data_IF_711644021778
#
_entry.id   IF_711644021778
#
_cell.length_a   1.000
_cell.length_b   1.000
_cell.length_c   1.000
_cell.angle_alpha   90.00
_cell.angle_beta   90.00
_cell.angle_gamma   90.00
#
_symmetry.space_group_name_H-M   'P 1'
#
loop_
_entity.id
_entity.type
_entity.pdbx_description
1 polymer ?
#
# COMPACT_ATOMS: atom_id res chain seq x y z
N UNK A 1 19.85 1.25 21.70
CA UNK A 1 21.74 0.94 20.81
C UNK A 1 22.07 -0.26 21.32
N UNK A 2 22.35 -1.24 19.76
CA UNK A 2 22.77 -2.72 20.57
C UNK A 2 24.22 -2.58 20.50
N UNK A 3 25.00 -3.14 21.10
CA UNK A 3 27.04 -2.91 21.45
C UNK A 3 27.04 -4.14 20.92
N UNK A 4 28.02 -4.12 19.66
CA UNK A 4 28.68 -5.62 19.22
C UNK A 4 29.76 -6.21 19.69
N UNK A 5 29.78 -7.31 20.09
CA UNK A 5 31.17 -8.25 20.27
C UNK A 5 32.01 -7.48 19.34
N UNK A 6 33.23 -7.70 20.52
CA UNK A 6 34.68 -7.18 19.68
C UNK A 6 34.58 -8.43 18.73
N UNK A 7 34.66 -8.07 17.66
CA UNK A 7 34.85 -8.90 15.95
C UNK A 7 33.69 -9.62 14.91
N UNK A 8 33.11 -9.12 15.83
CA UNK A 8 31.43 -9.35 14.83
C UNK A 8 31.47 -8.11 13.67
N UNK A 9 30.83 -8.93 12.33
CA UNK A 9 30.36 -7.75 11.51
C UNK A 9 29.32 -7.13 11.91
N UNK A 10 28.95 -5.89 11.75
CA UNK A 10 27.79 -5.48 12.04
C UNK A 10 26.48 -5.83 10.94
N UNK A 11 27.13 -5.75 9.47
CA UNK A 11 25.90 -5.97 9.07
C UNK A 11 25.30 -7.52 8.78
N UNK A 12 26.10 -8.30 8.89
CA UNK A 12 25.78 -9.85 9.33
C UNK A 12 24.80 -9.97 10.33
N UNK A 13 24.93 -9.66 11.46
CA UNK A 13 24.23 -8.94 12.25
C UNK A 13 22.56 -8.75 12.31
N UNK A 14 22.86 -7.13 11.67
CA UNK A 14 21.85 -6.76 11.28
C UNK A 14 21.04 -7.51 10.42
N UNK A 15 21.29 -8.40 9.37
CA UNK A 15 20.86 -9.15 8.25
C UNK A 15 19.74 -10.14 9.34
N UNK A 16 20.91 -10.60 10.42
CA UNK A 16 20.00 -11.36 11.33
C UNK A 16 19.04 -11.05 12.35
N UNK A 17 19.29 -10.06 12.41
CA UNK A 17 18.04 -9.41 13.32
C UNK A 17 17.24 -9.25 12.58
N UNK A 18 17.01 -8.77 11.14
CA UNK A 18 16.12 -8.76 10.06
C UNK A 18 15.11 -10.27 9.88
N UNK A 19 16.27 -10.86 10.03
CA UNK A 19 15.53 -12.74 9.52
C UNK A 19 14.80 -12.97 10.69
N UNK A 20 15.36 -13.13 11.54
CA UNK A 20 15.18 -13.47 13.00
C UNK A 20 14.47 -12.62 13.80
N UNK A 21 13.90 -11.57 14.13
CA UNK A 21 13.13 -10.90 14.68
C UNK A 21 11.75 -9.58 14.26
N UNK A 22 10.82 -9.13 14.85
CA UNK A 22 9.95 -8.32 14.28
C UNK A 22 10.20 -7.20 13.12
N UNK A 23 11.91 -6.71 13.11
CA UNK A 23 12.30 -5.35 12.28
C UNK A 23 11.78 -5.60 11.15
N UNK A 24 11.95 -7.40 10.44
CA UNK A 24 11.42 -7.18 9.06
C UNK A 24 9.93 -7.74 9.44
N UNK A 25 8.62 -7.75 8.85
CA UNK A 25 7.35 -8.29 8.79
C UNK A 25 7.23 -8.12 7.58
N UNK A 26 5.99 -9.41 7.22
CA UNK A 26 5.46 -9.30 5.93
C UNK A 26 3.42 -8.78 6.55
N UNK A 27 3.29 -8.05 5.70
CA UNK A 27 2.02 -7.09 5.76
C UNK A 27 1.26 -8.02 4.36
N UNK A 28 0.03 -8.68 4.63
CA UNK A 28 -0.53 -9.44 3.83
C UNK A 28 -1.96 -8.24 3.53
N UNK A 29 -1.50 -7.93 2.57
CA UNK A 29 -3.26 -7.07 1.50
C UNK A 29 -3.95 -7.62 0.92
N UNK A 30 -4.76 -7.31 1.58
CA UNK A 30 -6.44 -7.92 0.97
C UNK A 30 -7.17 -6.88 0.97
N UNK A 31 -7.59 -6.34 0.29
CA UNK A 31 -8.70 -4.86 -0.09
C UNK A 31 -10.22 -5.93 -0.49
N UNK A 32 -10.82 -6.16 0.87
CA UNK A 32 -11.80 -6.86 0.84
C UNK A 32 -12.87 -5.37 1.45
N UNK A 33 -14.25 -5.37 0.45
CA UNK A 33 -15.62 -4.23 1.16
C UNK A 33 -16.48 -4.79 0.65
N UNK A 34 -17.69 -4.00 1.43
CA UNK A 34 -19.41 -4.07 0.96
C UNK A 34 -19.04 -3.58 -0.11
N UNK A 35 -20.16 -4.18 -1.24
CA UNK A 35 -20.48 -3.71 -2.49
C UNK A 35 -22.02 -3.94 -2.65
N UNK A 36 -23.45 -3.18 -2.01
CA UNK A 36 -24.31 -3.51 -2.23
C UNK A 36 -24.67 -4.62 -1.36
N UNK A 37 -24.11 -4.61 0.03
CA UNK A 37 -24.17 -5.79 0.88
C UNK A 37 -23.50 -7.00 0.77
N UNK A 38 -22.79 -6.61 -0.52
CA UNK A 38 -22.19 -8.22 -1.24
C UNK A 38 -20.27 -7.72 -0.58
N UNK A 39 -19.56 -8.36 -0.15
CA UNK A 39 -18.49 -8.72 0.12
C UNK A 39 -17.67 -9.04 -0.86
N UNK A 40 -16.66 -8.14 -1.63
CA UNK A 40 -16.06 -8.08 -2.57
C UNK A 40 -14.46 -7.71 -2.57
N UNK A 41 -13.98 -8.09 -3.28
CA UNK A 41 -12.36 -7.81 -3.45
C UNK A 41 -12.33 -6.74 -4.67
N UNK A 42 -11.84 -5.50 -4.71
CA UNK A 42 -11.74 -4.38 -5.08
C UNK A 42 -10.16 -4.05 -5.74
N UNK A 43 -10.06 -3.70 -6.64
CA UNK A 43 -8.75 -3.18 -6.86
C UNK A 43 -8.72 -1.32 -6.75
N UNK A 44 -7.71 -0.65 -6.62
CA UNK A 44 -7.85 0.74 -6.44
C UNK A 44 -8.33 1.49 -7.30
N UNK A 45 -9.14 1.34 -8.35
CA UNK A 45 -9.76 2.21 -9.34
C UNK A 45 -10.99 1.90 -8.97
N UNK A 46 -11.56 0.49 -8.70
CA UNK A 46 -13.08 0.51 -8.37
C UNK A 46 -13.33 1.39 -7.03
N UNK A 47 -12.20 1.16 -6.13
CA UNK A 47 -12.46 1.90 -4.99
C UNK A 47 -12.78 3.55 -5.19
N UNK A 48 -11.97 3.96 -6.18
CA UNK A 48 -12.28 5.61 -6.20
C UNK A 48 -13.68 5.60 -6.63
N UNK A 49 -13.94 4.86 -7.68
CA UNK A 49 -15.15 5.03 -8.60
C UNK A 49 -16.35 4.92 -7.77
N UNK A 50 -16.57 3.89 -6.71
CA UNK A 50 -17.53 3.73 -5.88
C UNK A 50 -17.39 4.93 -4.95
N UNK A 51 -15.92 5.78 -4.36
CA UNK A 51 -15.87 6.76 -3.57
C UNK A 51 -16.56 7.76 -4.52
N UNK A 52 -16.12 8.45 -5.67
CA UNK A 52 -16.75 9.37 -6.53
C UNK A 52 -18.28 9.33 -6.65
N UNK A 53 -18.72 8.12 -7.18
CA UNK A 53 -20.36 7.45 -7.40
C UNK A 53 -21.10 8.20 -5.81
N UNK A 54 -20.59 7.60 -4.77
CA UNK A 54 -21.18 8.03 -3.37
C UNK A 54 -21.34 9.84 -3.50
N UNK A 55 -19.75 9.79 -3.39
CA UNK A 55 -20.10 11.95 -3.37
C UNK A 55 -20.67 12.14 -4.83
N UNK A 56 -20.77 12.12 -5.58
CA UNK A 56 -21.51 12.68 -6.47
C UNK A 56 -23.35 12.52 -6.21
N UNK A 57 -23.72 11.55 -5.71
CA UNK A 57 -25.06 11.48 -4.81
C UNK A 57 -25.54 12.41 -3.71
N UNK A 58 -24.47 12.60 -2.57
CA UNK A 58 -24.35 12.68 -1.27
C UNK A 58 -24.49 14.58 -2.29
N UNK A 59 -23.63 15.17 -2.90
CA UNK A 59 -23.62 16.60 -3.28
C UNK A 59 -24.70 16.72 -3.88
N UNK A 60 -25.69 15.66 -5.08
CA UNK A 60 -26.95 15.80 -5.26
C UNK A 60 -28.00 16.15 -4.80
N UNK A 61 -27.99 15.44 -3.91
CA UNK A 61 -29.01 15.07 -2.37
C UNK A 61 -28.89 16.47 -1.93
N UNK A 62 -27.74 16.80 -1.44
CA UNK A 62 -27.27 18.46 -0.46
C UNK A 62 -28.05 19.68 -1.76
N UNK A 63 -27.88 19.06 -2.71
CA UNK A 63 -27.84 20.48 -3.83
C UNK A 63 -29.27 21.00 -4.07
N UNK A 64 -30.41 19.60 -3.64
CA UNK A 64 -31.80 19.51 -4.03
C UNK A 64 -32.25 20.42 -2.75
N UNK A 65 -31.60 19.83 -1.92
CA UNK A 65 -32.46 19.93 -0.10
C UNK A 65 -31.60 20.94 0.01
N UNK A 66 -30.86 22.25 -0.47
CA UNK A 66 -30.68 23.45 -0.10
C UNK A 66 -31.20 24.49 -1.23
N UNK A 67 -31.91 23.62 -2.21
CA UNK A 67 -32.54 25.02 -3.38
C UNK A 67 -33.79 24.39 -3.17
N UNK A 68 -34.94 23.56 -2.42
CA UNK A 68 -36.24 23.43 -1.63
C UNK A 68 -35.83 24.37 -1.03
N UNK A 69 -35.05 24.56 0.49
CA UNK A 69 -34.93 25.28 1.29
C UNK A 69 -34.93 26.74 0.93
N UNK A 70 -34.07 27.15 -0.36
CA UNK A 70 -33.81 28.44 -0.59
C UNK A 70 -34.86 28.71 -1.56
N UNK A 71 -36.10 27.88 -2.56
CA UNK A 71 -37.35 28.35 -3.00
C UNK A 71 -38.22 28.82 -2.05
N UNK A 72 -38.35 27.63 -0.67
CA UNK A 72 -39.59 28.41 0.35
C UNK A 72 -39.09 29.66 1.00
N UNK A 73 -37.73 29.85 1.04
CA UNK A 73 -37.62 31.42 1.58
C UNK A 73 -37.44 32.37 0.42
N UNK A 74 -37.48 31.95 -0.60
CA UNK A 74 -37.47 33.37 -2.04
C UNK A 74 -39.05 33.45 -1.66
N UNK A 75 -39.95 32.18 -1.89
CA UNK A 75 -41.33 32.38 -1.72
C UNK A 75 -41.89 32.89 -0.62
N UNK A 76 -41.68 33.72 0.57
CA UNK A 76 -41.64 34.16 1.19
C UNK A 76 -41.16 35.47 1.31
N UNK A 77 -40.01 36.16 0.94
CA UNK A 77 -39.22 37.40 1.17
C UNK A 77 -39.85 37.53 -0.45
N UNK A 78 -40.25 36.91 -1.52
CA UNK A 78 -41.28 37.44 -2.80
C UNK A 78 -42.71 38.20 -2.30
N UNK A 79 -43.22 37.48 -1.49
CA UNK A 79 -44.85 38.04 -0.91
C UNK A 79 -44.72 39.54 0.22
N UNK A 80 -43.66 39.34 0.96
CA UNK A 80 -43.07 40.52 1.43
C UNK A 80 -42.81 41.80 0.57
N UNK A 81 -42.02 41.64 -0.51
CA UNK A 81 -41.53 42.37 -1.10
C UNK A 81 -42.49 42.74 -1.83
N UNK A 82 -43.75 42.43 -2.38
CA UNK A 82 -44.87 42.57 -3.14
C UNK A 82 -45.91 43.76 -2.24
N UNK A 83 -45.71 43.23 -0.74
CA UNK A 83 -46.11 43.71 0.54
C UNK A 83 -45.84 44.88 0.49
N UNK A 84 -44.11 44.99 0.68
CA UNK A 84 -43.46 46.31 0.41
C UNK A 84 -44.19 47.24 -0.48
N UNK A 85 -43.66 47.25 -1.79
CA UNK A 85 -44.58 47.76 -2.47
C UNK A 85 -45.73 48.71 -3.01
N UNK A 86 -46.54 47.78 -1.84
CA UNK A 86 -47.92 48.01 -1.59
C UNK A 86 -48.65 48.88 0.00
N UNK A 87 -47.46 49.35 0.63
CA UNK A 87 -47.75 49.21 2.21
C UNK A 87 -48.67 49.99 2.64
N UNK A 88 -49.51 51.17 1.75
CA UNK A 88 -50.73 51.66 2.06
C UNK A 88 -51.11 51.20 2.17
N UNK A 89 -51.99 50.28 0.56
CA UNK A 89 -52.91 49.86 0.00
C UNK A 89 -52.92 48.37 1.57
N UNK A 90 -51.80 47.64 1.84
CA UNK A 90 -51.68 46.56 2.44
C UNK A 90 -52.74 47.14 3.91
N UNK A 91 -51.40 47.91 4.20
CA UNK A 91 -52.31 48.58 5.75
C UNK A 91 -53.75 48.95 5.59
N UNK A 92 -53.97 49.64 4.52
CA UNK A 92 -56.11 49.94 4.48
C UNK A 92 -56.34 48.78 4.77
N UNK A 93 -56.16 47.68 3.72
CA UNK A 93 -56.80 46.71 3.75
C UNK A 93 -57.08 45.90 5.46
N UNK A 94 -55.63 45.71 6.11
CA UNK A 94 -55.66 45.21 7.43
C UNK A 94 -56.39 46.19 8.40
N UNK A 95 -56.23 47.19 8.21
CA UNK A 95 -57.44 48.15 8.95
C UNK A 95 -58.63 47.94 9.24
N UNK A 96 -59.10 47.49 7.67
CA UNK A 96 -60.72 47.71 7.28
C UNK A 96 -61.10 46.27 7.27
N UNK A 97 -60.16 45.21 7.58
CA UNK A 97 -60.69 43.91 7.86
C UNK A 97 -60.83 43.96 10.04
N UNK A 98 -62.21 42.91 9.84
CA UNK A 98 -62.75 42.81 11.26
C UNK A 98 -61.92 41.90 11.66
N UNK A 99 -61.04 41.10 11.06
CA UNK A 99 -60.19 39.77 12.22
C UNK A 99 -59.05 39.68 11.22
N UNK A 100 -58.10 38.76 12.10
CA UNK A 100 -56.80 38.57 11.32
C UNK A 100 -57.06 37.22 10.23
N UNK A 101 -58.08 36.58 10.39
CA UNK A 101 -58.76 35.55 9.17
C UNK A 101 -59.17 36.37 8.26
N UNK A 102 -60.11 37.06 8.14
CA UNK A 102 -60.44 37.44 7.27
C UNK A 102 -59.55 38.80 6.61
N UNK A 103 -58.71 38.84 7.22
CA UNK A 103 -57.30 40.63 6.55
C UNK A 103 -56.22 39.09 5.68
N UNK A 104 -56.16 37.98 6.12
CA UNK A 104 -55.65 36.58 5.15
C UNK A 104 -56.41 36.79 4.35
N UNK A 105 -57.59 36.17 4.13
CA UNK A 105 -58.45 35.93 3.01
C UNK A 105 -58.22 37.20 1.87
N UNK A 106 -58.63 38.60 1.79
CA UNK A 106 -58.40 39.73 1.51
C UNK A 106 -57.11 39.68 0.74
N UNK A 107 -56.24 39.23 1.80
CA UNK A 107 -54.97 39.51 0.71
C UNK A 107 -54.43 38.28 -0.07
N UNK A 108 -54.86 37.63 -0.16
CA UNK A 108 -55.16 36.33 -0.54
C UNK A 108 -56.23 36.51 -2.07
N UNK A 109 -57.08 36.97 -1.74
CA UNK A 109 -58.11 37.10 -2.91
C UNK A 109 -57.73 38.58 -4.38
N UNK A 110 -57.08 39.41 -3.61
CA UNK A 110 -56.74 40.98 -4.21
C UNK A 110 -55.19 40.10 -5.27
N UNK A 111 -55.17 40.68 -6.42
CA UNK A 111 -54.03 40.70 -7.52
C UNK A 111 -53.49 42.13 -6.92
N UNK A 112 -51.93 41.88 -6.85
CA UNK A 112 -51.08 43.33 -6.74
C UNK A 112 -50.18 43.29 -7.59
N UNK A 113 -49.55 44.67 -7.65
CA UNK A 113 -48.61 44.61 -8.85
C UNK A 113 -47.22 44.93 -8.38
N UNK A 114 -46.10 44.98 -8.69
CA UNK A 114 -44.72 45.22 -8.24
C UNK A 114 -43.81 45.15 -9.61
N UNK A 115 -43.45 45.96 -9.52
CA UNK A 115 -42.20 46.44 -10.83
C UNK A 115 -41.08 45.79 -10.58
N UNK A 116 -40.45 45.79 -9.35
CA UNK A 116 -38.93 45.61 -8.82
C UNK A 116 -39.27 44.10 -8.73
N UNK A 117 -40.24 43.59 -8.43
CA UNK A 117 -40.67 41.85 -7.99
C UNK A 117 -40.55 41.26 -9.41
N UNK A 118 -41.23 41.56 -10.09
CA UNK A 118 -41.57 41.60 -11.93
C UNK A 118 -39.86 41.77 -12.37
N UNK A 119 -39.50 42.28 -12.26
CA UNK A 119 -37.58 42.93 -12.89
C UNK A 119 -37.13 41.86 -12.48
N UNK A 120 -37.19 41.26 -10.72
CA UNK A 120 -35.95 40.20 -10.66
C UNK A 120 -36.71 38.91 -10.98
N UNK A 121 -37.43 38.58 -10.94
CA UNK A 121 -38.03 37.49 -11.59
C UNK A 121 -38.34 37.13 -12.92
N UNK A 122 -38.18 38.18 -13.80
CA UNK A 122 -37.98 38.10 -15.14
C UNK A 122 -36.36 38.01 -15.63
N UNK A 123 -35.57 38.75 -14.74
CA UNK A 123 -33.90 38.33 -14.45
C UNK A 123 -33.71 36.83 -14.14
N UNK A 124 -34.67 36.20 -12.91
CA UNK A 124 -33.83 35.12 -12.51
C UNK A 124 -34.69 34.01 -13.53
N UNK A 125 -35.90 34.05 -13.83
CA UNK A 125 -36.84 32.93 -14.55
C UNK A 125 -37.93 33.07 -13.52
N UNK A 126 -39.30 33.42 -13.95
CA UNK A 126 -40.49 33.29 -12.89
C UNK A 126 -40.48 32.02 -12.60
N UNK A 127 -40.11 30.98 -13.08
CA UNK A 127 -40.57 29.54 -12.84
C UNK A 127 -39.41 28.93 -11.53
N UNK A 128 -38.33 29.76 -11.58
CA UNK A 128 -36.86 29.52 -10.79
C UNK A 128 -37.21 29.41 -9.46
N UNK A 129 -37.76 30.53 -8.81
CA UNK A 129 -37.86 30.39 -7.19
C UNK A 129 -39.13 29.57 -6.47
N UNK A 130 -40.34 29.18 -7.50
CA UNK A 130 -41.46 28.75 -7.23
C UNK A 130 -41.23 26.86 -6.65
N UNK A 131 -41.80 27.18 -5.67
CA UNK A 131 -41.66 25.45 -4.50
C UNK A 131 -42.29 24.79 -5.49
N UNK A 132 -42.18 23.57 -5.06
CA UNK A 132 -42.54 22.81 -5.86
C UNK A 132 -43.83 22.23 -5.94
N UNK A 133 -44.34 22.27 -4.67
CA UNK A 133 -46.14 22.02 -4.05
C UNK A 133 -46.63 23.14 -4.48
N UNK A 134 -46.29 24.18 -4.60
CA UNK A 134 -47.53 25.71 -5.16
C UNK A 134 -48.53 24.85 -5.97
N UNK A 135 -49.69 25.45 -6.17
CA UNK A 135 -50.82 25.27 -6.69
C UNK A 135 -51.00 26.34 -7.76
N UNK A 136 -51.14 25.74 -9.21
CA UNK A 136 -51.56 26.59 -9.99
C UNK A 136 -52.17 28.23 -9.52
N UNK A 137 -51.99 28.82 -9.87
CA UNK A 137 -52.95 30.45 -10.09
C UNK A 137 -52.16 31.55 -8.77
N UNK A 138 -51.02 30.70 -8.16
CA UNK A 138 -50.09 32.29 -7.52
C UNK A 138 -49.26 32.30 -7.68
N UNK A 139 -48.37 33.37 -7.53
CA UNK A 139 -47.50 33.58 -8.03
C UNK A 139 -47.03 34.65 -8.49
N UNK A 140 -46.30 35.21 -9.85
CA UNK A 140 -46.52 35.82 -11.03
C UNK A 140 -46.98 35.84 -11.89
N UNK A 141 -48.02 36.30 -12.33
CA UNK A 141 -49.04 35.96 -13.82
C UNK A 141 -49.18 37.04 -14.35
N UNK A 142 -49.98 36.94 -15.87
CA UNK A 142 -50.07 38.09 -16.50
C UNK A 142 -51.36 39.28 -16.19
N UNK A 143 -52.07 39.11 -14.54
CA UNK A 143 -52.48 40.01 -14.32
C UNK A 143 -52.20 40.39 -13.55
N UNK A 144 -50.84 40.16 -12.29
CA UNK A 144 -50.27 40.65 -11.70
C UNK A 144 -49.61 39.63 -10.76
N UNK A 145 -49.52 39.99 -9.42
CA UNK A 145 -49.24 38.98 -8.00
C UNK A 145 -49.84 38.80 -7.40
N UNK A 146 -50.05 37.32 -7.49
CA UNK A 146 -51.49 36.32 -6.79
C UNK A 146 -50.42 35.32 -5.28
N UNK A 147 -51.04 35.99 -3.99
CA UNK A 147 -50.32 36.11 -2.68
C UNK A 147 -50.84 34.60 -2.33
N UNK A 148 -50.05 33.68 -1.97
CA UNK A 148 -50.46 32.44 -1.00
C UNK A 148 -50.63 33.07 0.76
N UNK A 149 -51.56 31.77 0.92
CA UNK A 149 -51.65 32.05 2.29
C UNK A 149 -50.60 32.03 3.12
N UNK A 150 -49.73 31.28 2.86
CA UNK A 150 -48.16 31.31 3.53
C UNK A 150 -48.07 32.52 3.65
N UNK A 151 -47.44 33.38 2.53
CA UNK A 151 -47.29 34.50 2.57
C UNK A 151 -48.34 35.63 2.71
N UNK A 152 -49.30 35.75 3.08
CA UNK A 152 -50.47 36.65 3.48
C UNK A 152 -49.99 36.36 5.32
N UNK A 153 -49.79 35.14 5.41
CA UNK A 153 -49.44 35.23 7.42
C UNK A 153 -48.40 35.96 7.36
N UNK A 154 -47.18 35.59 6.74
CA UNK A 154 -45.90 36.33 6.94
C UNK A 154 -46.05 38.06 6.49
N UNK A 155 -46.53 38.12 5.75
CA UNK A 155 -47.17 39.83 5.61
C UNK A 155 -47.76 40.13 6.96
N UNK A 156 -48.88 39.53 7.52
CA UNK A 156 -49.25 40.16 8.76
C UNK A 156 -48.23 39.55 10.14
N UNK A 157 -47.57 38.95 9.99
CA UNK A 157 -46.66 38.34 11.18
C UNK A 157 -45.45 39.65 11.06
N UNK A 158 -45.17 40.57 10.23
CA UNK A 158 -44.49 42.22 9.66
C UNK A 158 -44.57 42.91 11.34
N UNK A 159 -43.56 43.08 11.42
CA UNK A 159 -43.26 43.99 12.62
C UNK A 159 -43.02 45.46 11.92
N UNK A 160 -43.47 46.54 12.96
CA UNK A 160 -43.52 47.77 12.32
C UNK A 160 -41.93 48.76 11.83
N UNK A 161 -41.19 48.33 12.31
CA UNK A 161 -39.83 48.45 12.91
C UNK A 161 -39.18 47.85 11.14
N UNK A 162 -39.58 47.00 10.19
CA UNK A 162 -39.54 46.66 8.85
C UNK A 162 -39.88 47.62 7.55
N UNK A 163 -40.98 48.61 8.42
CA UNK A 163 -40.95 49.37 7.52
C UNK A 163 -39.99 50.77 7.17
N UNK A 164 -38.84 50.88 8.10
CA UNK A 164 -38.08 51.73 7.93
C UNK A 164 -36.89 51.25 6.33
N UNK A 165 -36.99 52.09 5.62
CA UNK A 165 -36.43 52.22 4.12
C UNK A 165 -35.42 51.02 4.20
N UNK A 166 -34.08 51.50 5.11
CA UNK A 166 -33.09 50.45 5.63
C UNK A 166 -33.39 49.06 5.48
N UNK A 167 -34.77 48.63 6.61
CA UNK A 167 -35.05 46.91 6.25
C UNK A 167 -35.91 46.86 5.07
N UNK A 168 -36.54 47.35 4.62
CA UNK A 168 -37.08 46.92 2.91
C UNK A 168 -36.05 46.75 2.42
N UNK A 169 -34.97 47.48 1.87
CA UNK A 169 -33.58 47.33 0.71
C UNK A 169 -33.12 46.18 1.29
N UNK A 170 -32.69 45.86 2.89
CA UNK A 170 -32.65 44.38 3.32
C UNK A 170 -33.35 42.98 2.90
N UNK A 171 -34.75 43.00 3.02
CA UNK A 171 -35.22 42.35 2.03
C UNK A 171 -35.15 42.11 0.32
N UNK A 172 -35.05 43.22 0.36
CA UNK A 172 -35.00 43.11 -1.16
C UNK A 172 -33.57 42.44 -1.84
N UNK A 173 -32.59 42.68 -1.23
CA UNK A 173 -31.27 42.45 -1.30
C UNK A 173 -31.34 40.74 -0.88
N UNK A 174 -31.68 40.60 0.58
CA UNK A 174 -31.69 38.77 0.82
C UNK A 174 -32.19 38.32 -0.50
N UNK A 175 -33.58 38.85 -0.85
CA UNK A 175 -34.30 38.12 -1.95
C UNK A 175 -33.36 38.27 -3.36
N UNK A 176 -32.69 38.71 -3.45
CA UNK A 176 -31.94 38.90 -4.79
C UNK A 176 -31.05 37.99 -4.35
N UNK A 177 -29.99 37.72 -3.19
CA UNK A 177 -29.09 37.37 -3.20
C UNK A 177 -29.47 35.68 -3.13
N UNK A 178 -30.69 35.52 -2.95
CA UNK A 178 -31.47 34.02 -2.52
C UNK A 178 -32.00 32.87 -3.96
N UNK A 179 -32.13 34.44 -4.97
CA UNK A 179 -31.97 34.20 -6.43
C UNK A 179 -31.17 33.84 -7.30
N UNK A 180 -30.08 34.44 -6.98
CA UNK A 180 -28.62 34.16 -7.61
C UNK A 180 -28.63 32.47 -6.76
N UNK A 181 -28.83 32.31 -5.50
CA UNK A 181 -28.17 31.12 -4.96
C UNK A 181 -29.11 30.00 -5.77
N UNK A 182 -30.51 30.52 -5.82
CA UNK A 182 -31.25 29.09 -6.74
C UNK A 182 -30.31 29.06 -8.09
N UNK A 183 -30.52 30.39 -8.99
CA UNK A 183 -29.73 30.29 -10.02
C UNK A 183 -28.48 29.04 -10.22
N UNK A 184 -27.44 29.14 -9.31
CA UNK A 184 -26.09 28.45 -9.66
C UNK A 184 -26.56 27.19 -8.84
N UNK A 185 -27.36 27.01 -7.77
CA UNK A 185 -27.87 25.37 -7.68
C UNK A 185 -28.56 25.09 -8.77
N UNK A 186 -29.84 25.62 -9.35
CA UNK A 186 -30.31 24.91 -10.74
C UNK A 186 -28.72 24.33 -12.01
N UNK A 187 -28.01 25.63 -11.60
CA UNK A 187 -26.75 25.32 -12.63
C UNK A 187 -25.78 23.94 -12.34
N UNK A 188 -25.53 23.49 -10.85
CA UNK A 188 -24.75 22.53 -10.53
C UNK A 188 -25.94 21.60 -10.50
N UNK A 189 -27.16 21.52 -10.42
CA UNK A 189 -27.71 20.18 -11.20
C UNK A 189 -28.00 19.93 -12.61
N UNK A 190 -28.25 20.84 -13.13
CA UNK A 190 -28.87 20.92 -14.58
C UNK A 190 -27.28 20.20 -15.60
N UNK A 191 -26.04 20.74 -14.89
CA UNK A 191 -24.79 20.30 -15.81
C UNK A 191 -23.84 19.93 -15.05
N UNK A 192 -23.30 18.03 -15.49
CA UNK A 192 -22.98 17.11 -14.98
C UNK A 192 -21.06 18.00 -14.72
N UNK A 193 -20.82 18.42 -15.74
CA UNK A 193 -19.51 19.48 -15.53
C UNK A 193 -19.21 20.23 -14.39
N UNK A 194 -20.35 21.28 -13.87
CA UNK A 194 -20.67 22.01 -12.97
C UNK A 194 -20.10 21.16 -11.75
N UNK A 195 -21.28 20.35 -11.62
CA UNK A 195 -21.19 19.15 -10.15
C UNK A 195 -19.68 19.00 -10.28
N UNK A 196 -19.03 18.07 -11.31
CA UNK A 196 -17.73 17.46 -10.75
C UNK A 196 -16.94 18.81 -10.66
N UNK A 197 -17.03 19.72 -10.74
CA UNK A 197 -16.26 21.15 -10.49
C UNK A 197 -16.28 20.93 -9.04
N UNK A 198 -17.78 21.66 -8.89
CA UNK A 198 -17.50 21.75 -7.04
C UNK A 198 -17.09 20.65 -6.49
N UNK A 199 -17.12 19.10 -6.88
CA UNK A 199 -16.75 18.39 -6.24
C UNK A 199 -15.28 18.21 -6.06
N UNK A 200 -14.53 18.46 -6.92
CA UNK A 200 -12.76 19.02 -7.11
C UNK A 200 -12.71 19.94 -6.02
N UNK A 201 -13.35 21.39 -6.23
CA UNK A 201 -12.63 22.52 -5.48
C UNK A 201 -12.64 22.02 -3.78
N UNK A 202 -13.80 20.97 -4.10
CA UNK A 202 -14.18 20.46 -2.34
C UNK A 202 -13.05 19.37 -1.68
N UNK A 203 -12.54 18.98 -2.38
CA UNK A 203 -11.79 17.49 -2.85
C UNK A 203 -10.23 18.43 -2.81
N UNK A 204 -9.91 19.27 -3.29
CA UNK A 204 -8.62 20.57 -2.88
C UNK A 204 -8.76 20.97 -2.21
N UNK A 205 -9.97 21.86 -1.27
CA UNK A 205 -10.03 22.15 0.27
C UNK A 205 -9.55 21.33 1.13
N UNK A 206 -10.07 20.31 1.24
CA UNK A 206 -9.46 19.08 2.18
C UNK A 206 -8.37 18.64 1.91
N UNK A 207 -7.95 18.48 0.64
CA UNK A 207 -6.17 18.63 0.88
C UNK A 207 -5.62 19.23 1.47
N UNK A 208 -5.97 20.71 1.00
CA UNK A 208 -5.03 21.58 1.69
C UNK A 208 -5.18 21.81 3.24
N UNK A 209 -6.10 21.41 3.70
CA UNK A 209 -6.36 21.63 5.25
C UNK A 209 -6.26 20.37 5.81
N UNK A 210 -5.81 19.35 5.43
CA UNK A 210 -5.79 17.85 5.71
C UNK A 210 -4.55 17.28 5.29
N UNK A 211 -3.67 17.80 4.42
CA UNK A 211 -2.56 17.15 3.84
C UNK A 211 -1.47 17.08 4.20
N UNK A 212 -0.76 16.01 5.33
CA UNK A 212 0.75 15.72 5.07
C UNK A 212 1.65 15.05 4.24
N UNK A 213 2.82 15.32 5.12
CA UNK A 213 3.72 15.05 4.35
C UNK A 213 4.58 13.24 4.16
N UNK A 214 4.40 12.62 3.53
CA UNK A 214 5.23 11.01 3.17
C UNK A 214 6.01 10.96 4.46
N UNK A 215 6.03 10.36 5.75
CA UNK A 215 6.09 9.25 6.41
C UNK A 215 7.11 8.41 6.40
N UNK A 216 6.62 7.52 5.16
CA UNK A 216 7.81 6.06 5.32
C UNK A 216 8.27 6.31 3.79
N UNK A 217 9.10 5.72 3.25
CA UNK A 217 9.48 5.82 2.57
C UNK A 217 9.93 4.43 1.83
N UNK A 218 9.31 4.47 0.48
CA UNK A 218 9.43 2.90 -0.47
C UNK A 218 10.89 2.62 -1.25
N UNK A 219 11.24 1.64 -0.64
CA UNK A 219 12.34 0.65 -1.79
C UNK A 219 12.70 0.14 -2.28
N UNK A 220 12.37 0.22 -3.43
CA UNK A 220 11.98 -0.68 -4.78
C UNK A 220 12.89 -2.38 -4.84
N UNK A 221 14.03 -1.82 -4.80
CA UNK A 221 15.40 -3.23 -4.91
C UNK A 221 15.96 -3.06 -3.42
N UNK A 222 15.14 -3.88 -2.34
CA UNK A 222 15.84 -4.19 -0.92
C UNK A 222 16.07 -5.67 -1.81
N UNK A 223 17.50 -6.43 -1.87
CA UNK A 223 18.27 -7.42 -2.22
C UNK A 223 17.65 -8.32 -0.76
N UNK A 224 16.58 -9.50 -1.11
CA UNK A 224 16.52 -10.65 -0.60
C UNK A 224 17.90 -11.39 0.20
N UNK A 225 17.67 -10.89 1.11
CA UNK A 225 18.97 -11.57 2.05
C UNK A 225 19.23 -12.88 1.89
N UNK A 226 20.70 -12.88 1.50
CA UNK A 226 20.90 -15.12 1.15
C UNK A 226 21.31 -14.89 1.88
N UNK A 227 21.32 -16.42 1.97
CA UNK A 227 22.08 -17.75 3.44
C UNK A 227 23.40 -16.86 3.33
N UNK A 228 23.94 -16.22 2.57
CA UNK A 228 25.45 -16.07 2.36
C UNK A 228 25.77 -14.92 3.34
N UNK A 229 24.61 -13.67 2.55
CA UNK A 229 24.53 -12.67 3.45
C UNK A 229 24.56 -12.63 5.32
N UNK A 230 24.26 -13.87 5.78
CA UNK A 230 23.99 -14.51 7.19
C UNK A 230 25.10 -14.91 8.04
N UNK A 231 26.24 -15.30 6.70
CA UNK A 231 27.40 -15.71 7.19
C UNK A 231 28.24 -14.82 6.99
N UNK A 232 29.42 -14.54 8.51
CA UNK A 232 30.58 -14.18 8.49
C UNK A 232 32.18 -14.74 7.41
N UNK A 233 32.39 -13.55 6.53
CA UNK A 233 33.66 -14.34 5.81
C UNK A 233 34.53 -14.36 7.13
N UNK A 234 35.16 -15.75 6.66
CA UNK A 234 36.35 -16.08 7.85
C UNK A 234 36.89 -16.99 6.95
N UNK A 235 38.10 -17.26 7.20
CA UNK A 235 38.81 -18.32 6.90
C UNK A 235 38.99 -19.41 7.98
N UNK A 236 38.45 -20.71 7.91
CA UNK A 236 38.31 -21.93 8.26
C UNK A 236 38.96 -23.32 7.69
N UNK A 237 39.44 -24.08 8.75
CA UNK A 237 40.35 -25.15 8.24
C UNK A 237 39.18 -26.31 8.44
N UNK A 238 38.97 -26.51 7.17
CA UNK A 238 38.22 -27.83 6.39
C UNK A 238 38.88 -29.28 6.69
N UNK A 239 38.38 -30.04 7.74
CA UNK A 239 39.06 -31.76 7.98
C UNK A 239 37.94 -32.63 7.04
N UNK A 240 38.35 -33.52 6.18
CA UNK A 240 37.80 -34.69 5.72
C UNK A 240 38.46 -35.81 6.39
N UNK A 241 38.02 -37.06 6.98
CA UNK A 241 38.36 -38.26 8.05
C UNK A 241 38.20 -39.11 7.06
N UNK A 242 39.01 -40.26 6.36
CA UNK A 242 38.93 -41.17 6.22
C UNK A 242 37.47 -42.10 6.37
N UNK A 243 36.60 -41.93 7.19
CA UNK A 243 35.85 -42.69 7.46
C UNK A 243 34.35 -42.06 6.25
N UNK A 244 34.92 -40.92 6.00
CA UNK A 244 34.38 -39.93 5.23
C UNK A 244 33.49 -38.67 6.03
N UNK A 245 33.62 -38.30 6.75
CA UNK A 245 32.98 -37.25 8.02
C UNK A 245 34.24 -35.93 7.79
N UNK A 246 33.30 -35.13 7.65
CA UNK A 246 33.69 -33.14 7.22
C UNK A 246 33.12 -32.64 8.37
N UNK A 247 34.01 -32.07 8.18
CA UNK A 247 33.70 -30.16 8.97
C UNK A 247 34.36 -29.37 8.91
N UNK A 248 33.91 -27.96 9.66
CA UNK A 248 34.89 -27.02 9.16
C UNK A 248 35.18 -26.78 10.64
N UNK A 249 36.47 -25.58 11.12
CA UNK A 249 36.76 -25.18 12.13
C UNK A 249 37.18 -23.64 12.19
N UNK A 250 37.28 -23.29 12.76
CA UNK A 250 38.14 -21.78 12.72
C UNK A 250 39.74 -21.89 13.06
N UNK A 251 40.08 -20.77 12.34
CA UNK A 251 41.86 -20.90 12.32
C UNK A 251 42.17 -20.91 13.91
N UNK A 252 41.39 -19.98 14.57
CA UNK A 252 41.76 -19.47 16.02
C UNK A 252 41.54 -20.44 17.03
N UNK A 253 40.61 -21.69 16.84
CA UNK A 253 40.31 -23.14 17.52
C UNK A 253 41.16 -23.57 17.39
N UNK A 254 42.26 -23.71 15.91
CA UNK A 254 43.11 -24.66 15.67
C UNK A 254 44.43 -24.35 15.68
N UNK A 255 44.45 -23.09 15.84
CA UNK A 255 46.06 -22.88 16.27
C UNK A 255 46.25 -22.91 17.41
N UNK A 256 45.59 -22.71 18.92
CA UNK A 256 45.51 -22.54 19.97
C UNK A 256 47.05 -23.60 20.89
N UNK A 257 47.62 -24.07 20.56
CA UNK A 257 48.75 -24.71 20.95
C UNK A 257 50.29 -24.46 20.06
N UNK A 258 50.86 -23.63 20.98
CA UNK A 258 52.22 -23.68 20.48
C UNK A 258 52.98 -24.17 21.62
N UNK A 259 53.67 -25.00 20.95
CA UNK A 259 55.44 -25.98 21.74
C UNK A 259 54.42 -27.26 21.61
N UNK A 260 55.38 -28.08 21.60
CA UNK A 260 55.78 -29.58 21.66
C UNK A 260 55.73 -30.52 22.66
N UNK A 261 55.11 -31.42 22.28
CA UNK A 261 55.14 -32.52 23.43
C UNK A 261 54.80 -33.93 22.76
N UNK A 262 55.69 -34.33 22.66
CA UNK A 262 55.66 -36.17 22.29
C UNK A 262 55.55 -36.89 23.63
N UNK A 263 54.06 -37.41 23.40
CA UNK A 263 53.38 -38.87 23.79
C UNK A 263 52.39 -38.62 25.10
N UNK A 264 51.69 -39.38 25.25
CA UNK A 264 51.15 -40.42 25.79
C UNK A 264 50.07 -41.25 25.13
N UNK A 265 50.81 -42.16 24.91
CA UNK A 265 50.42 -43.85 24.41
C UNK A 265 49.22 -43.67 24.85
N UNK A 266 47.92 -43.92 24.78
CA UNK A 266 46.69 -44.27 24.81
C UNK A 266 45.88 -45.69 24.20
N UNK A 267 46.88 -46.84 25.07
CA UNK A 267 46.49 -48.37 24.58
C UNK A 267 45.02 -48.72 23.69
N UNK A 268 45.40 -49.31 22.71
CA UNK A 268 44.59 -50.24 21.59
C UNK A 268 42.92 -50.01 21.77
N UNK A 269 42.77 -49.61 20.37
CA UNK A 269 41.76 -49.87 19.79
C UNK A 269 41.98 -49.80 17.97
N UNK A 270 41.72 -50.61 17.27
CA UNK A 270 41.95 -50.63 15.94
C UNK A 270 40.94 -49.99 15.88
N UNK A 271 40.70 -48.93 14.52
CA UNK A 271 39.70 -48.24 14.15
C UNK A 271 39.47 -46.84 14.46
N UNK A 272 40.99 -45.98 14.94
CA UNK A 272 40.62 -44.40 15.08
C UNK A 272 40.90 -43.89 13.70
N UNK A 273 39.25 -42.99 13.89
CA UNK A 273 39.53 -42.40 12.50
C UNK A 273 40.35 -41.53 12.14
N UNK A 274 41.03 -41.19 11.08
CA UNK A 274 42.09 -40.16 10.95
C UNK A 274 41.77 -39.43 9.88
N UNK A 275 42.08 -38.48 9.95
CA UNK A 275 42.42 -37.13 8.59
C UNK A 275 43.05 -37.29 7.45
N UNK A 276 41.99 -37.30 6.70
CA UNK A 276 42.40 -38.07 5.11
C UNK A 276 42.89 -36.58 4.56
N UNK A 277 42.51 -35.44 4.59
CA UNK A 277 42.62 -34.42 4.13
C UNK A 277 42.13 -33.05 4.98
N UNK A 278 42.95 -32.22 4.75
CA UNK A 278 43.47 -30.86 5.34
C UNK A 278 43.61 -29.65 4.64
N UNK A 279 42.89 -28.90 4.73
CA UNK A 279 43.00 -27.65 4.01
C UNK A 279 41.99 -26.12 4.16
N UNK A 280 42.81 -25.07 4.35
CA UNK A 280 42.33 -23.83 4.34
C UNK A 280 41.63 -22.94 3.50
N UNK A 281 40.09 -22.69 3.57
CA UNK A 281 39.54 -22.28 2.78
C UNK A 281 38.44 -21.25 3.16
N UNK A 282 37.83 -20.00 2.92
CA UNK A 282 37.02 -19.10 3.26
C UNK A 282 35.74 -19.69 3.46
N UNK A 283 34.96 -19.16 4.45
CA UNK A 283 33.34 -19.94 4.55
C UNK A 283 32.53 -19.68 3.10
N UNK A 284 32.67 -18.85 2.69
CA UNK A 284 32.29 -18.51 1.25
C UNK A 284 32.44 -19.72 -0.03
N UNK A 285 33.45 -19.92 0.27
CA UNK A 285 34.55 -20.89 -0.78
C UNK A 285 33.64 -21.82 -1.05
N UNK A 286 33.52 -22.59 -2.48
CA UNK A 286 32.65 -23.47 -2.97
C UNK A 286 33.51 -25.05 -2.85
N UNK A 287 33.27 -25.98 -2.09
CA UNK A 287 34.26 -27.25 -2.38
C UNK A 287 33.39 -27.99 -2.99
N UNK A 288 34.33 -28.32 -4.46
CA UNK A 288 34.15 -29.50 -5.59
C UNK A 288 34.12 -30.70 -5.12
N UNK A 289 33.30 -31.85 -4.56
CA UNK A 289 33.59 -33.27 -4.45
C UNK A 289 33.39 -34.14 -5.47
N UNK A 290 34.96 -34.69 -5.51
CA UNK A 290 34.25 -35.44 -6.66
C UNK A 290 34.61 -36.62 -6.03
N UNK A 291 33.33 -37.69 -6.28
CA UNK A 291 33.30 -39.23 -6.23
C UNK A 291 33.67 -40.12 -6.71
N UNK A 292 34.14 -41.64 -6.16
CA UNK A 292 34.43 -42.67 -6.80
C UNK A 292 34.00 -42.84 -8.35
N UNK A 293 33.01 -42.59 -8.32
CA UNK A 293 31.74 -43.09 -9.68
C UNK A 293 32.08 -41.47 -10.36
N UNK A 294 33.02 -40.62 -10.31
CA UNK A 294 33.41 -39.77 -11.51
C UNK A 294 32.43 -38.40 -11.73
N UNK A 295 31.25 -38.34 -10.16
CA UNK A 295 30.95 -37.62 -10.04
C UNK A 295 31.28 -36.05 -9.96
N UNK A 296 30.88 -34.68 -9.79
CA UNK A 296 31.31 -33.34 -9.00
C UNK A 296 30.07 -33.50 -8.19
N UNK A 297 29.90 -32.73 -7.17
CA UNK A 297 29.30 -31.88 -6.26
C UNK A 297 29.67 -30.92 -5.63
N UNK A 298 29.13 -29.79 -5.59
CA UNK A 298 29.18 -28.54 -4.43
C UNK A 298 28.44 -28.61 -3.34
N UNK A 299 29.93 -27.93 -2.70
CA UNK A 299 29.23 -28.26 -0.82
C UNK A 299 29.78 -26.03 -0.61
N UNK A 300 29.03 -25.35 -0.36
CA UNK A 300 29.58 -23.97 0.47
C UNK A 300 30.40 -24.66 1.77
N UNK A 301 31.38 -24.16 1.62
CA UNK A 301 32.12 -24.22 3.39
C UNK A 301 31.30 -23.95 4.54
N UNK A 302 30.07 -23.05 4.65
CA UNK A 302 29.35 -22.71 5.55
C UNK A 302 28.29 -24.08 5.82
N UNK A 303 28.12 -24.74 4.97
CA UNK A 303 27.33 -25.52 5.10
C UNK A 303 27.65 -26.89 6.09
N UNK A 304 28.85 -26.80 5.88
CA UNK A 304 30.08 -28.42 7.10
C UNK A 304 29.77 -27.63 8.15
N UNK A 305 29.33 -28.80 9.00
CA UNK A 305 29.17 -28.59 10.80
C UNK A 305 30.64 -27.68 11.43
N UNK A 306 30.11 -26.97 11.88
CA UNK A 306 31.24 -26.35 12.78
C UNK A 306 31.54 -26.72 14.11
N UNK A 307 32.51 -27.69 13.91
CA UNK A 307 32.82 -28.16 15.07
C UNK A 307 34.02 -28.04 16.17
N UNK A 308 33.89 -28.40 17.78
CA UNK A 308 35.17 -28.57 18.33
C UNK A 308 36.42 -29.88 17.83
N UNK A 309 37.47 -29.37 18.29
CA UNK A 309 38.78 -31.00 18.10
C UNK A 309 38.25 -31.84 18.00
N UNK A 310 37.63 -32.20 19.39
CA UNK A 310 37.49 -33.65 19.28
C UNK A 310 36.13 -34.49 18.71
N UNK A 311 35.72 -32.91 17.79
CA UNK A 311 33.94 -33.82 17.42
C UNK A 311 34.33 -34.53 16.12
N UNK A 312 33.44 -34.88 15.33
CA UNK A 312 33.77 -36.01 14.32
C UNK A 312 33.35 -35.21 12.85
N UNK A 313 32.50 -34.57 13.46
CA UNK A 313 31.42 -33.54 12.02
C UNK A 313 30.23 -34.71 11.74
N UNK A 314 30.16 -34.46 10.49
CA UNK A 314 28.91 -34.92 9.61
C UNK A 314 29.70 -35.93 8.90
N UNK A 315 28.55 -37.24 8.47
CA UNK A 315 29.01 -37.99 7.41
C UNK A 315 28.56 -37.41 5.89
N UNK A 316 29.37 -37.16 4.88
CA UNK A 316 29.69 -37.18 3.54
C UNK A 316 28.38 -37.22 2.52
N UNK A 317 27.75 -39.15 3.25
CA UNK A 317 26.73 -39.16 2.24
C UNK A 317 25.44 -38.55 2.88
N UNK A 318 25.26 -37.63 4.62
CA UNK A 318 24.26 -36.93 4.67
C UNK A 318 24.14 -35.21 4.22
N UNK A 319 25.19 -35.44 3.39
CA UNK A 319 25.32 -33.34 3.08
C UNK A 319 25.58 -33.49 1.64
N UNK A 320 25.75 -34.72 0.78
CA UNK A 320 25.62 -34.55 -0.65
C UNK A 320 24.85 -35.79 -1.07
N UNK A 321 23.84 -35.91 -2.08
CA UNK A 321 23.29 -37.13 -3.07
C UNK A 321 24.01 -38.39 -3.24
N UNK A 322 25.15 -38.68 -2.28
CA UNK A 322 25.75 -39.92 -3.13
C UNK A 322 24.44 -41.21 -3.18
N UNK A 323 25.35 -42.03 -4.30
CA UNK A 323 24.68 -43.41 -4.43
C UNK A 323 25.23 -44.65 -3.54
N UNK A 324 24.40 -45.69 -3.13
CA UNK A 324 24.91 -46.55 -2.67
C UNK A 324 26.33 -47.33 -3.24
N UNK A 325 27.44 -46.74 -2.41
CA UNK A 325 29.04 -47.51 -2.52
C UNK A 325 29.65 -46.34 -3.23
N UNK A 326 29.19 -45.13 -2.93
CA UNK A 326 29.18 -43.90 -3.95
C UNK A 326 30.27 -43.22 -2.68
N UNK A 327 31.63 -43.03 -2.85
CA UNK A 327 32.74 -42.61 -1.12
C UNK A 327 33.12 -41.09 -2.78
N UNK A 328 33.86 -40.17 -1.49
CA UNK A 328 34.40 -38.72 -2.17
C UNK A 328 35.67 -38.94 -1.67
N UNK A 329 36.61 -38.87 -2.90
CA UNK A 329 37.80 -39.16 -3.01
C UNK A 329 38.63 -37.88 -3.60
N UNK A 330 38.15 -36.94 -3.97
CA UNK A 330 38.80 -35.54 -4.08
C UNK A 330 37.67 -34.37 -3.51
N UNK A 331 38.33 -33.59 -2.83
CA UNK A 331 37.86 -32.46 -2.52
C UNK A 331 38.74 -31.32 -2.97
N UNK A 332 38.16 -30.14 -3.72
CA UNK A 332 39.03 -29.16 -4.62
C UNK A 332 38.09 -27.88 -3.87
N UNK A 333 38.95 -26.89 -2.94
CA UNK A 333 38.14 -25.45 -2.76
C UNK A 333 38.63 -24.69 -3.89
N UNK A 334 37.62 -23.89 -3.96
CA UNK A 334 37.20 -22.70 -5.46
C UNK A 334 36.65 -21.82 -4.60
N UNK A 335 36.82 -20.39 -4.80
CA UNK A 335 36.69 -19.03 -4.89
C UNK A 335 36.26 -18.59 -5.88
N UNK A 336 36.48 -18.61 -6.87
CA UNK A 336 36.25 -18.24 -8.42
C UNK A 336 37.09 -19.00 -9.66
N UNK A 337 36.01 -19.57 -10.34
CA UNK A 337 36.19 -20.28 -12.13
C UNK A 337 37.21 -19.69 -12.75
N UNK A 338 38.56 -19.48 -12.87
CA UNK A 338 39.12 -18.91 -13.76
C UNK A 338 38.84 -19.74 -14.98
N UNK A 339 39.06 -19.08 -15.82
CA UNK A 339 39.27 -19.83 -17.54
C UNK A 339 40.45 -20.59 -17.95
N UNK A 340 41.79 -20.06 -16.99
CA UNK A 340 43.20 -20.39 -17.34
C UNK A 340 43.32 -21.81 -16.26
N UNK A 341 42.41 -21.94 -15.16
CA UNK A 341 42.59 -23.87 -14.52
C UNK A 341 41.71 -24.96 -14.87
N UNK A 342 42.14 -25.84 -14.73
CA UNK A 342 41.91 -27.10 -15.11
C UNK A 342 42.04 -28.01 -13.66
N UNK A 343 40.72 -28.90 -14.16
CA UNK A 343 40.28 -29.51 -12.81
C UNK A 343 41.14 -30.80 -13.59
N UNK A 344 42.34 -31.73 -12.97
CA UNK A 344 43.21 -32.79 -13.61
C UNK A 344 42.38 -34.41 -12.83
N UNK A 345 41.78 -35.09 -13.61
CA UNK A 345 41.45 -36.54 -13.05
C UNK A 345 42.21 -37.63 -13.96
N UNK A 346 42.34 -38.30 -12.78
CA UNK A 346 42.75 -39.62 -12.82
C UNK A 346 42.36 -41.27 -12.35
N UNK A 347 41.49 -42.18 -13.41
CA UNK A 347 41.42 -43.45 -12.81
C UNK A 347 42.41 -44.39 -12.64
N UNK A 348 41.47 -45.26 -11.94
CA UNK A 348 42.30 -46.99 -11.66
C UNK A 348 42.96 -47.55 -12.83
N UNK A 349 42.36 -47.46 -14.09
CA UNK A 349 42.64 -48.01 -15.22
C UNK A 349 43.53 -47.00 -16.31
N UNK A 350 44.25 -46.05 -15.41
CA UNK A 350 45.16 -44.87 -15.85
C UNK A 350 44.69 -44.63 -17.12
N UNK A 351 43.64 -43.91 -16.80
CA UNK A 351 42.84 -42.99 -18.11
C UNK A 351 43.05 -41.51 -17.02
N UNK A 352 43.34 -40.73 -18.00
CA UNK A 352 43.74 -39.06 -17.44
C UNK A 352 42.41 -38.22 -18.21
N UNK A 353 41.90 -37.47 -17.81
CA UNK A 353 41.55 -36.26 -17.93
C UNK A 353 41.54 -35.18 -17.47
N UNK A 354 41.49 -34.05 -18.01
CA UNK A 354 41.65 -32.80 -17.93
C UNK A 354 40.30 -32.20 -18.05
N UNK A 355 39.74 -31.47 -17.22
CA UNK A 355 38.50 -30.69 -17.60
C UNK A 355 38.85 -29.13 -17.37
N UNK A 356 38.06 -27.77 -17.99
CA UNK A 356 38.08 -26.37 -17.82
C UNK A 356 38.02 -26.35 -16.47
N UNK A 357 38.04 -25.03 -15.32
CA UNK A 357 37.41 -24.79 -14.52
C UNK A 357 35.90 -24.44 -14.65
N UNK A 358 35.46 -23.58 -15.42
CA UNK A 358 34.76 -23.14 -15.58
C UNK A 358 33.56 -23.89 -15.86
N UNK A 359 33.85 -24.79 -16.30
CA UNK A 359 32.56 -26.02 -17.16
C UNK A 359 32.13 -26.19 -15.13
N UNK A 360 32.62 -26.56 -14.51
CA UNK A 360 32.20 -26.64 -13.22
C UNK A 360 31.50 -25.29 -12.55
N UNK A 361 31.43 -24.31 -13.01
CA UNK A 361 30.23 -23.02 -12.54
C UNK A 361 29.32 -22.99 -12.13
N UNK A 362 28.42 -24.01 -12.84
CA UNK A 362 27.24 -24.00 -12.99
C UNK A 362 26.18 -25.40 -11.82
N UNK A 363 26.25 -25.25 -10.25
CA UNK A 363 26.32 -26.09 -9.26
C UNK A 363 24.34 -26.65 -9.88
N UNK A 364 24.87 -28.10 -9.21
CA UNK A 364 23.33 -29.01 -9.72
C UNK A 364 23.23 -29.64 -8.61
N UNK A 365 21.68 -29.67 -7.69
CA UNK A 365 21.66 -30.73 -6.58
C UNK A 365 22.00 -31.88 -6.48
N UNK A 366 22.38 -32.29 -7.85
CA UNK A 366 21.64 -33.68 -8.30
C UNK A 366 23.49 -34.41 -8.54
N UNK A 367 24.28 -33.17 -8.50
CA UNK A 367 25.86 -32.99 -9.36
C UNK A 367 25.83 -33.33 -10.35
N UNK A 368 27.00 -33.27 -11.40
CA UNK A 368 27.15 -34.01 -12.70
C UNK A 368 28.03 -34.66 -12.99
N UNK A 369 28.27 -35.45 -14.03
CA UNK A 369 29.45 -36.22 -14.82
C UNK A 369 30.67 -35.44 -14.77
N UNK A 370 31.62 -35.49 -14.18
CA UNK A 370 33.32 -35.32 -14.35
C UNK A 370 33.51 -36.15 -15.09
N UNK A 371 33.89 -36.96 -15.26
CA UNK A 371 34.58 -38.37 -15.92
C UNK A 371 33.65 -39.32 -16.62
N UNK A 372 33.66 -39.56 -17.52
CA UNK A 372 32.80 -41.05 -17.75
C UNK A 372 33.52 -42.29 -17.52
N UNK A 373 33.42 -43.43 -16.95
CA UNK A 373 34.30 -44.32 -15.93
C UNK A 373 33.93 -45.62 -17.04
N UNK A 374 34.87 -46.58 -17.76
CA UNK A 374 34.33 -47.71 -18.23
C UNK A 374 33.80 -48.63 -16.79
N UNK A 375 33.18 -49.89 -17.12
CA UNK A 375 33.05 -51.08 -16.48
C UNK A 375 33.88 -51.08 -15.50
N UNK A 376 34.00 -51.32 -14.23
CA UNK A 376 35.02 -51.44 -13.11
C UNK A 376 35.68 -50.19 -13.26
N UNK A 377 35.89 -49.35 -13.64
CA UNK A 377 36.92 -48.03 -13.38
C UNK A 377 36.31 -47.35 -11.67
N UNK A 378 37.04 -46.41 -11.27
CA UNK A 378 37.23 -45.40 -10.51
C UNK A 378 37.99 -44.30 -10.55
N UNK A 379 37.62 -43.35 -10.34
CA UNK A 379 38.09 -41.75 -10.31
C UNK A 379 39.08 -42.42 -8.82
N UNK A 380 40.61 -42.18 -8.90
CA UNK A 380 41.06 -42.20 -7.99
C UNK A 380 42.26 -41.00 -7.39
N UNK A 381 41.93 -40.02 -8.43
CA UNK A 381 42.54 -38.44 -7.89
C UNK A 381 42.45 -37.67 -9.07
N UNK A 382 42.49 -36.60 -8.19
CA UNK A 382 42.22 -34.77 -8.50
C UNK A 382 43.04 -34.31 -8.34
#
# INVERSE_FOLDING_TARGET
>A
VIELRRGEVAEVVLNNLFQQTQMQNVFGINIVALVDGQPRTLNLKQLLEYFLRHRREVVTRRTLFELRKARERAHTLEGLAVALANIDEVIALIKAAPSPAEAKRQLVERTWQSGTVEAMLSRAGADASKPEDLPAGFGLMPDGYHLTETQAQAILDLRLQKLTGLEQDKIINEFQEILDKIADLLEILSSPDRLMQVIKDELLEIREQFGDERRSEIVVNQMDLTLEDLITEEDVVVTLSHQGYAKAQSIDTYQAQRRGGRGKTATATKDEDFVEKLFVANTHDTILCFSSRGKCYWLKVYELPQAGRNARGRPMVNLLPLEQGERINAVLPVREYDEDRFVFMATASGTVKKTPLRDFSRPRSSGIIAVDLREEDQLIGV
#
